data_IF_364445758342
#
_entry.id   IF_364445758342
#
_cell.length_a   1.000
_cell.length_b   1.000
_cell.length_c   1.000
_cell.angle_alpha   90.00
_cell.angle_beta   90.00
_cell.angle_gamma   90.00
#
_symmetry.space_group_name_H-M   'P 1'
#
loop_
_entity.id
_entity.type
_entity.pdbx_description
1 polymer ?
#
# COMPACT_ATOMS: atom_id res chain seq x y z
N UNK A 1 -6.70 6.92 11.82
CA UNK A 1 -5.97 6.17 10.55
C UNK A 1 -4.41 6.60 10.33
N UNK A 2 -3.64 5.74 10.34
CA UNK A 2 -2.14 6.35 11.13
C UNK A 2 -1.39 6.97 9.58
N UNK A 3 -1.09 8.33 9.88
CA UNK A 3 -0.66 9.67 9.46
C UNK A 3 -0.12 8.93 7.92
N UNK A 4 1.01 8.05 7.99
CA UNK A 4 1.59 7.33 6.57
C UNK A 4 0.52 7.40 5.22
N UNK A 5 -0.99 6.65 6.48
CA UNK A 5 -1.49 6.38 5.15
C UNK A 5 -2.34 7.86 4.88
N UNK A 6 -2.79 8.47 5.37
CA UNK A 6 -3.49 9.78 5.61
C UNK A 6 -3.34 10.72 4.60
N UNK A 7 -1.52 10.64 4.22
CA UNK A 7 -1.10 11.54 3.43
C UNK A 7 -1.24 11.06 1.67
N UNK A 8 -1.79 9.53 1.32
CA UNK A 8 -1.91 9.26 -0.01
C UNK A 8 -3.12 9.63 -0.53
N UNK A 9 -2.81 10.48 -1.74
CA UNK A 9 -3.70 10.96 -2.48
C UNK A 9 -3.68 10.84 -3.96
N UNK A 10 -4.34 10.64 -4.95
CA UNK A 10 -4.41 10.45 -6.63
C UNK A 10 -3.02 11.57 -6.78
N UNK A 11 -2.74 12.52 -6.62
CA UNK A 11 -2.22 13.18 -6.35
C UNK A 11 -0.17 12.40 -6.41
N UNK A 12 -0.51 12.33 -5.21
CA UNK A 12 1.05 11.59 -4.35
C UNK A 12 1.58 10.41 -5.55
N UNK A 13 0.79 9.69 -5.71
CA UNK A 13 1.25 8.74 -6.23
C UNK A 13 1.58 9.13 -8.01
N UNK A 14 1.24 10.66 -8.59
CA UNK A 14 1.79 10.56 -9.89
C UNK A 14 3.15 10.61 -9.94
N UNK A 15 3.74 10.88 -8.87
CA UNK A 15 4.79 11.31 -8.27
C UNK A 15 5.91 10.03 -7.68
N UNK A 16 5.04 9.07 -7.61
CA UNK A 16 5.71 7.94 -7.03
C UNK A 16 5.05 6.55 -7.27
N UNK A 17 6.21 6.07 -8.77
CA UNK A 17 5.93 4.92 -9.47
C UNK A 17 6.01 4.19 -8.84
N UNK A 18 7.31 3.71 -8.02
CA UNK A 18 6.76 2.75 -7.30
C UNK A 18 7.92 3.43 -5.53
N UNK A 19 6.84 2.90 -4.77
CA UNK A 19 7.40 3.30 -3.39
C UNK A 19 7.28 2.19 -2.25
N UNK A 20 8.04 2.24 -1.56
CA UNK A 20 7.69 1.26 -0.18
C UNK A 20 8.50 1.91 1.25
N UNK A 21 7.65 1.61 2.06
CA UNK A 21 7.61 1.82 3.08
C UNK A 21 7.57 0.97 4.36
N UNK A 22 7.57 1.17 5.88
CA UNK A 22 7.56 0.57 6.78
C UNK A 22 7.18 1.35 7.80
N UNK A 23 6.34 1.19 9.09
CA UNK A 23 5.61 1.11 10.26
C UNK A 23 6.15 -0.28 10.99
N UNK A 24 7.55 0.13 11.60
CA UNK A 24 8.21 -0.98 12.49
C UNK A 24 7.95 -2.39 11.82
N UNK A 25 7.36 -3.25 11.56
CA UNK A 25 7.61 -4.53 11.29
C UNK A 25 6.82 -4.88 9.92
N UNK A 26 6.08 -3.86 9.88
CA UNK A 26 4.80 -3.79 8.61
C UNK A 26 5.45 -3.24 7.98
N UNK A 27 5.54 -3.66 6.33
CA UNK A 27 5.82 -3.39 5.33
C UNK A 27 5.15 -3.53 4.37
N UNK A 28 5.04 -1.97 3.59
CA UNK A 28 4.12 -2.19 2.27
C UNK A 28 4.90 -1.57 1.05
N UNK A 29 4.19 -2.30 0.02
CA UNK A 29 4.59 -1.28 -1.29
C UNK A 29 3.56 -1.03 -2.05
N UNK A 30 3.93 0.11 -3.32
CA UNK A 30 2.76 0.73 -4.18
C UNK A 30 3.80 0.56 -5.42
N UNK A 31 2.82 0.10 -6.49
CA UNK A 31 3.33 0.39 -7.67
C UNK A 31 2.11 1.02 -8.63
N UNK A 32 2.51 2.14 -9.34
CA UNK A 32 0.97 3.19 -9.85
C UNK A 32 1.27 2.13 -11.48
N UNK A 33 0.18 1.87 -12.05
CA UNK A 33 0.45 1.54 -13.42
C UNK A 33 -1.12 2.49 -14.69
N UNK A 34 -0.33 3.44 -15.25
CA UNK A 34 -0.46 4.24 -15.48
C UNK A 34 -1.56 4.09 -16.83
N UNK A 35 -1.41 2.92 -17.72
CA UNK A 35 -1.80 2.60 -18.59
C UNK A 35 -3.17 1.93 -17.96
N UNK A 36 -3.04 0.81 -17.66
CA UNK A 36 -4.58 0.81 -16.99
C UNK A 36 -5.13 1.38 -15.45
N UNK A 37 -4.50 2.47 -15.28
CA UNK A 37 -5.04 3.45 -14.13
C UNK A 37 -5.62 2.60 -13.20
N UNK A 38 -4.53 1.76 -12.46
CA UNK A 38 -4.34 0.59 -11.57
C UNK A 38 -3.10 1.55 -10.56
N UNK A 39 -3.20 1.12 -8.91
CA UNK A 39 -2.58 1.18 -8.10
C UNK A 39 -2.30 -0.13 -7.33
N UNK A 40 -1.27 -1.22 -7.49
CA UNK A 40 -0.84 -1.96 -7.03
C UNK A 40 -0.44 -2.31 -5.96
N UNK A 41 -1.40 -2.11 -4.54
CA UNK A 41 -0.33 -2.43 -3.47
C UNK A 41 0.25 -3.59 -2.73
N UNK A 42 0.66 -3.90 -1.77
CA UNK A 42 0.95 -4.65 -1.26
C UNK A 42 1.90 -4.98 0.33
N UNK A 43 1.28 -6.14 1.24
CA UNK A 43 1.89 -5.52 2.42
C UNK A 43 2.63 -6.91 2.75
N UNK A 44 3.68 -6.59 3.80
CA UNK A 44 4.68 -7.84 4.26
C UNK A 44 5.43 -7.48 5.38
N UNK A 45 6.33 -8.59 5.93
CA UNK A 45 6.94 -8.44 6.69
C UNK A 45 8.56 -8.58 6.69
N UNK A 46 8.72 -8.92 5.93
CA UNK A 46 10.54 -9.18 5.63
C UNK A 46 11.18 -8.31 4.89
N UNK A 47 12.31 -8.22 4.69
CA UNK A 47 13.30 -7.22 4.21
C UNK A 47 12.90 -6.56 3.03
N UNK A 48 12.87 -7.65 2.15
CA UNK A 48 12.96 -7.84 0.86
C UNK A 48 11.49 -8.16 0.52
N UNK A 49 10.77 -7.41 -0.49
CA UNK A 49 9.57 -7.51 -1.14
C UNK A 49 9.65 -9.60 -2.41
N UNK A 50 10.86 -9.30 -2.46
CA UNK A 50 10.93 -10.85 -3.82
C UNK A 50 11.54 -11.75 -2.45
N UNK A 51 11.88 -11.68 -1.50
CA UNK A 51 11.65 -12.88 -0.38
C UNK A 51 11.01 -13.36 0.53
N UNK A 52 9.96 -12.15 0.67
CA UNK A 52 8.85 -12.24 1.48
C UNK A 52 7.82 -13.65 0.89
N UNK A 53 7.25 -14.29 2.06
CA UNK A 53 6.59 -15.40 1.75
C UNK A 53 5.38 -15.01 1.92
N UNK A 54 4.86 -13.82 2.80
CA UNK A 54 3.82 -13.83 3.08
C UNK A 54 3.51 -12.04 2.92
N UNK A 55 3.59 -12.30 1.71
CA UNK A 55 3.22 -10.96 0.82
C UNK A 55 1.35 -10.81 0.75
N UNK A 56 0.29 -10.17 0.93
CA UNK A 56 -0.70 -9.75 0.76
C UNK A 56 -1.08 -8.50 -0.51
N UNK A 57 -1.66 -8.74 -1.33
CA UNK A 57 -1.38 -7.50 -2.64
C UNK A 57 -3.01 -7.64 -2.69
N UNK A 58 -3.28 -6.49 -3.24
CA UNK A 58 -4.98 -5.36 -3.58
C UNK A 58 -4.58 -4.98 -4.88
N UNK A 59 -5.37 -4.84 -5.63
CA UNK A 59 -5.34 -3.32 -6.99
C UNK A 59 -6.54 -2.95 -6.28
N UNK A 60 -6.34 -1.33 -6.31
CA UNK A 60 -7.04 -0.59 -6.56
C UNK A 60 -7.06 0.04 -7.81
N UNK A 61 -8.36 1.07 -8.31
CA UNK A 61 -8.38 1.89 -8.86
C UNK A 61 -8.04 3.09 -8.79
N UNK A 62 -7.22 4.02 -9.85
CA UNK A 62 -6.38 5.25 -9.74
C UNK A 62 -7.18 6.04 -9.93
N UNK A 63 -8.19 6.51 -8.60
CA UNK A 63 -9.17 7.39 -8.42
C UNK A 63 -8.96 8.30 -7.13
N UNK A 64 -10.00 8.56 -6.78
CA UNK A 64 -10.48 8.92 -5.21
C UNK A 64 -11.06 7.94 -4.50
N UNK A 65 -11.70 7.37 -5.19
CA UNK A 65 -12.22 6.30 -4.23
C UNK A 65 -11.30 5.07 -4.42
N UNK A 66 -10.75 4.76 -5.29
CA UNK A 66 -9.65 3.61 -4.99
C UNK A 66 -8.36 4.29 -4.27
N UNK A 67 -8.36 5.30 -4.11
CA UNK A 67 -7.36 5.90 -3.19
C UNK A 67 -7.91 5.22 -1.52
N UNK A 68 -8.95 6.16 -1.31
CA UNK A 68 -9.58 5.69 -0.35
C UNK A 68 -9.93 4.30 0.52
N UNK A 69 -10.30 3.45 -0.57
CA UNK A 69 -9.87 1.63 -0.40
C UNK A 69 -8.57 1.38 -0.48
N UNK A 70 -7.97 1.49 -0.75
CA UNK A 70 -6.35 1.74 -0.50
C UNK A 70 -5.93 1.81 0.77
N UNK A 71 -6.07 3.21 1.37
CA UNK A 71 -6.09 3.63 2.37
C UNK A 71 -6.55 2.94 4.16
N UNK A 72 -7.80 2.58 3.69
CA UNK A 72 -8.70 1.71 4.29
C UNK A 72 -8.30 0.56 4.90
N UNK A 73 -7.78 -0.14 3.21
CA UNK A 73 -6.93 -1.55 3.36
C UNK A 73 -5.93 -1.11 4.02
N UNK A 74 -5.08 -1.03 4.13
CA UNK A 74 -3.85 -0.56 4.63
C UNK A 74 -4.07 -0.48 5.92
N UNK A 75 -4.84 0.30 6.64
CA UNK A 75 -5.25 0.16 8.04
C UNK A 75 -5.89 -0.99 8.25
N UNK A 76 -6.50 -1.64 7.75
CA UNK A 76 -6.53 -2.56 8.04
C UNK A 76 -6.05 -4.04 8.56
N UNK A 77 -4.78 -4.14 7.22
CA UNK A 77 -3.47 -4.66 7.18
C UNK A 77 -2.46 -4.46 8.45
N UNK A 78 -2.68 -3.29 8.69
CA UNK A 78 -1.68 -2.73 9.78
C UNK A 78 -2.52 -3.27 11.60
N UNK A 79 -3.54 -2.65 11.25
CA UNK A 79 -4.58 -3.38 12.97
C UNK A 79 -4.33 -4.61 12.90
N UNK A 80 -4.86 -5.76 12.03
CA UNK A 80 -4.50 -6.96 11.92
C UNK A 80 -3.12 -7.62 12.36
N UNK A 81 -1.73 -6.85 11.64
CA UNK A 81 -0.39 -7.26 11.64
C UNK A 81 -0.30 -6.94 13.18
N UNK A 82 -0.87 -5.92 13.96
CA UNK A 82 -0.38 -5.48 15.33
C UNK A 82 -1.07 -6.91 16.42
N UNK A 83 -2.65 -7.46 15.57
CA UNK A 83 -2.64 -8.52 16.58
C UNK A 83 -2.20 -9.75 16.65
N UNK A 84 -1.56 -9.75 16.17
CA UNK A 84 -0.54 -11.47 15.57
C UNK A 84 0.61 -11.67 17.01
#
# INVERSE_FOLDING_TARGET
MHPDFAQLTPQWFRRAFVYTGSIGEFRYRFKTDGEAGLLHAAVYSHYCYEVASDVTEQDFTWDEEGVNALQQWLQQQLDAFGQK
#
